data_IF_297206524568
#
_entry.id   IF_297206524568
#
_cell.length_a   1.000
_cell.length_b   1.000
_cell.length_c   1.000
_cell.angle_alpha   90.00
_cell.angle_beta   90.00
_cell.angle_gamma   90.00
#
_symmetry.space_group_name_H-M   'P 1'
#
loop_
_entity.id
_entity.type
_entity.pdbx_description
1 polymer ?
#
# COMPACT_ATOMS: atom_id res chain seq x y z
N UNK A 1 -5.56 -17.98 13.45
CA UNK A 1 -4.18 -18.15 12.73
C UNK A 1 -2.80 -17.73 13.75
N UNK A 2 -1.26 -18.20 13.75
CA UNK A 2 -0.95 -18.16 14.38
C UNK A 2 0.28 -17.11 15.11
N UNK A 3 0.21 -16.49 14.35
CA UNK A 3 1.26 -15.36 14.29
C UNK A 3 1.16 -13.72 14.43
N UNK A 4 -0.85 -13.59 14.94
CA UNK A 4 -1.54 -12.59 14.27
C UNK A 4 -0.97 -10.88 15.82
N UNK A 5 -0.62 -11.40 16.57
CA UNK A 5 -0.09 -10.56 17.49
C UNK A 5 1.09 -9.99 17.29
N UNK A 6 2.30 -10.38 16.77
CA UNK A 6 3.55 -10.60 16.65
C UNK A 6 3.49 -9.52 15.14
N UNK A 7 2.72 -9.70 14.55
CA UNK A 7 2.26 -9.14 13.38
C UNK A 7 2.13 -7.73 13.76
N UNK A 8 1.05 -7.62 14.61
CA UNK A 8 0.14 -6.43 14.73
C UNK A 8 0.65 -5.56 15.68
N UNK A 9 1.94 -5.97 16.40
CA UNK A 9 2.62 -5.41 18.00
C UNK A 9 2.62 -3.98 17.59
N UNK A 10 2.20 -3.05 18.17
CA UNK A 10 2.34 -1.57 17.75
C UNK A 10 3.48 -0.88 18.18
N UNK A 11 4.35 -1.97 19.10
CA UNK A 11 5.77 -1.41 19.58
C UNK A 11 7.20 -1.44 18.22
N UNK A 12 6.15 -2.14 17.16
CA UNK A 12 7.17 -2.29 16.43
C UNK A 12 6.93 -1.16 15.24
N UNK A 13 7.61 -0.09 15.66
CA UNK A 13 7.68 1.51 14.89
C UNK A 13 8.06 0.82 13.23
N UNK A 14 7.50 1.30 12.11
CA UNK A 14 8.31 1.02 11.26
C UNK A 14 9.59 1.47 10.81
N UNK A 15 10.37 2.36 11.67
CA UNK A 15 12.16 2.56 11.52
C UNK A 15 12.25 1.47 12.17
N UNK A 16 12.10 0.47 13.07
CA UNK A 16 13.12 -1.14 13.83
C UNK A 16 13.47 -2.16 12.43
N UNK A 17 13.09 -2.19 11.37
CA UNK A 17 13.86 -2.77 10.07
C UNK A 17 14.48 -1.51 9.32
N UNK A 18 14.73 -0.36 9.57
CA UNK A 18 15.34 0.43 8.54
C UNK A 18 16.93 0.21 8.75
N UNK A 19 17.76 -0.07 9.57
CA UNK A 19 18.82 -1.04 9.13
C UNK A 19 18.87 -1.65 8.41
N UNK A 20 18.03 -2.90 8.08
CA UNK A 20 18.11 -3.73 7.05
C UNK A 20 17.73 -3.62 5.74
N UNK A 21 16.57 -2.53 6.25
CA UNK A 21 16.59 -2.50 4.57
C UNK A 21 17.20 -1.14 3.45
N UNK A 22 17.76 -0.30 4.65
CA UNK A 22 18.73 0.53 4.14
C UNK A 22 20.36 -0.15 3.75
N UNK A 23 20.80 -1.20 4.37
CA UNK A 23 21.60 -1.42 3.66
C UNK A 23 21.71 -2.48 2.03
N UNK A 24 20.27 -2.80 2.31
CA UNK A 24 19.81 -3.45 1.00
C UNK A 24 19.44 -2.67 -0.22
N UNK A 25 18.85 -1.13 0.31
CA UNK A 25 18.89 -0.23 -0.68
C UNK A 25 19.96 0.36 -1.11
N UNK A 26 21.05 0.46 -0.86
CA UNK A 26 22.47 1.42 -0.97
C UNK A 26 23.24 -0.26 -1.97
N UNK A 27 23.04 -1.15 -2.07
CA UNK A 27 23.20 -2.17 -2.98
C UNK A 27 22.28 -1.97 -4.55
N UNK A 28 21.06 -1.25 -4.70
CA UNK A 28 20.77 -0.51 -5.78
C UNK A 28 21.07 0.54 -6.59
N UNK A 29 21.05 0.60 -7.89
CA UNK A 29 21.83 1.45 -8.55
C UNK A 29 20.45 2.94 -8.77
N UNK A 30 19.86 2.67 -7.94
CA UNK A 30 19.03 4.06 -7.63
C UNK A 30 19.24 5.16 -7.36
N UNK A 31 19.03 6.37 -7.41
CA UNK A 31 19.64 7.80 -6.79
C UNK A 31 18.29 8.76 -6.65
N UNK A 32 18.41 9.62 -5.71
CA UNK A 32 17.32 10.73 -5.31
C UNK A 32 16.52 11.31 -6.45
N UNK A 33 17.60 11.10 -7.74
CA UNK A 33 16.87 12.22 -8.92
C UNK A 33 15.73 10.58 -9.81
N UNK A 34 16.75 9.22 -9.62
CA UNK A 34 15.72 8.55 -10.68
C UNK A 34 15.37 7.08 -9.53
N UNK A 35 14.85 6.83 -8.59
CA UNK A 35 14.45 6.84 -7.45
C UNK A 35 13.69 5.50 -7.95
N UNK A 36 13.75 3.86 -6.95
CA UNK A 36 13.28 2.83 -7.48
C UNK A 36 11.83 3.05 -6.89
N UNK A 37 10.74 3.08 -7.82
CA UNK A 37 9.40 3.04 -7.86
C UNK A 37 8.60 1.65 -7.75
N UNK A 38 8.16 1.64 -6.47
CA UNK A 38 7.40 0.55 -6.18
C UNK A 38 5.90 0.90 -6.04
N UNK A 39 4.88 0.17 -6.07
CA UNK A 39 3.59 0.28 -6.69
C UNK A 39 2.74 -0.54 -6.11
N UNK A 40 2.01 -0.11 -4.92
CA UNK A 40 1.22 -1.05 -4.06
C UNK A 40 -0.61 -1.09 -4.87
N UNK A 41 -1.08 -1.85 -4.48
CA UNK A 41 -2.75 -2.24 -5.54
C UNK A 41 -3.23 -2.71 -4.53
N UNK A 42 -3.29 -2.46 -3.22
CA UNK A 42 -4.40 -3.01 -2.05
C UNK A 42 -4.32 -2.02 -1.28
N UNK A 43 -5.62 -1.37 -0.89
CA UNK A 43 -6.07 -0.29 0.05
C UNK A 43 -5.71 -0.47 1.66
N UNK A 44 -5.47 -2.01 1.92
CA UNK A 44 -5.39 -2.93 2.91
C UNK A 44 -3.93 -2.28 3.81
N UNK A 45 -3.12 -1.98 2.05
CA UNK A 45 -2.03 -2.05 2.65
C UNK A 45 -1.44 0.10 2.28
N UNK A 46 -1.97 0.35 2.17
CA UNK A 46 -1.78 2.23 2.30
C UNK A 46 -2.23 2.74 2.98
N UNK A 47 -3.24 2.47 3.89
CA UNK A 47 -3.75 2.41 5.09
C UNK A 47 -2.85 2.22 6.56
N UNK A 48 -2.02 1.52 6.61
CA UNK A 48 -1.34 0.95 7.62
C UNK A 48 0.34 1.48 7.09
N UNK A 49 0.18 2.08 5.77
CA UNK A 49 1.82 2.33 5.23
C UNK A 49 1.77 4.19 5.88
N UNK A 50 0.75 4.47 5.23
CA UNK A 50 0.40 6.07 5.59
C UNK A 50 0.75 6.47 7.36
N UNK A 51 -0.49 5.69 8.01
CA UNK A 51 -0.49 5.99 9.40
C UNK A 51 0.29 5.12 10.20
N UNK A 52 1.39 4.59 9.93
CA UNK A 52 2.80 3.66 10.19
C UNK A 52 3.74 5.03 10.66
N UNK A 53 3.96 6.36 9.72
CA UNK A 53 4.58 7.37 9.30
C UNK A 53 5.54 6.14 8.43
N UNK A 54 6.03 5.38 8.17
CA UNK A 54 7.02 3.94 7.41
C UNK A 54 7.46 4.73 5.67
N UNK A 55 6.69 5.79 5.40
CA UNK A 55 7.03 6.47 3.99
C UNK A 55 8.37 7.78 4.56
N UNK A 56 8.43 8.18 6.22
CA UNK A 56 9.15 8.99 6.28
C UNK A 56 10.46 8.08 6.82
N UNK A 57 10.28 6.89 7.07
CA UNK A 57 11.08 5.72 6.74
C UNK A 57 11.95 5.57 5.79
N UNK A 58 11.28 5.71 4.51
CA UNK A 58 11.73 5.57 3.44
C UNK A 58 13.34 6.22 2.70
N UNK A 59 14.12 6.22 1.96
CA UNK A 59 15.41 6.77 1.67
C UNK A 59 14.81 7.21 0.23
N UNK A 60 15.16 8.69 0.53
CA UNK A 60 15.28 9.38 -0.80
C UNK A 60 15.42 8.52 -2.04
N UNK A 61 16.11 8.02 -2.51
CA UNK A 61 16.21 6.58 -3.75
C UNK A 61 15.03 5.60 -3.95
N UNK A 62 14.37 5.95 -3.10
CA UNK A 62 12.59 4.99 -3.36
C UNK A 62 11.72 5.74 -3.34
N UNK A 63 10.45 5.27 -4.08
CA UNK A 63 9.32 6.00 -4.38
C UNK A 63 8.22 4.91 -4.03
N UNK A 64 7.33 4.90 -3.20
CA UNK A 64 6.46 4.09 -3.64
C UNK A 64 4.64 4.83 -3.72
N UNK A 65 4.53 3.93 -4.68
CA UNK A 65 3.30 4.51 -5.24
C UNK A 65 2.03 4.00 -5.01
N UNK A 66 0.86 4.40 -4.92
CA UNK A 66 -0.09 4.42 -4.52
C UNK A 66 -0.87 4.24 -5.59
N UNK A 67 -1.64 2.62 -6.04
CA UNK A 67 -1.63 2.25 -7.69
C UNK A 67 -3.18 2.24 -6.91
N UNK A 68 -4.23 1.65 -7.84
CA UNK A 68 -5.58 1.46 -8.09
C UNK A 68 -5.98 0.70 -7.18
N UNK A 69 -5.36 0.13 -5.91
CA UNK A 69 -5.89 -0.73 -5.06
C UNK A 69 -7.10 -1.15 -4.09
N UNK A 70 -7.95 -0.21 -4.61
CA UNK A 70 -9.49 -0.34 -3.89
C UNK A 70 -10.56 -0.58 -5.19
N UNK A 71 -11.03 -1.53 -4.95
CA UNK A 71 -12.00 -2.69 -5.85
C UNK A 71 -13.16 -2.02 -5.95
N UNK A 72 -13.64 -1.16 -5.07
CA UNK A 72 -14.76 0.41 -5.02
C UNK A 72 -14.78 1.23 -6.22
N UNK A 73 -13.53 1.72 -5.56
CA UNK A 73 -13.42 2.89 -6.86
C UNK A 73 -12.77 3.27 -7.91
N UNK A 74 -12.38 2.32 -8.35
CA UNK A 74 -11.89 1.59 -10.19
C UNK A 74 -13.21 0.71 -10.84
N UNK A 75 -14.67 0.65 -9.66
CA UNK A 75 -15.42 -0.11 -10.36
C UNK A 75 -16.07 0.68 -11.76
N UNK A 76 -16.43 0.58 -12.40
CA UNK A 76 -17.31 0.82 -14.06
C UNK A 76 -18.76 1.64 -13.23
N UNK A 77 -18.85 2.64 -14.24
CA UNK A 77 -20.19 3.01 -13.88
C UNK A 77 -21.23 2.35 -14.28
N UNK A 78 -20.94 1.68 -15.20
CA UNK A 78 -22.10 0.79 -15.78
C UNK A 78 -22.43 -0.34 -15.04
N UNK A 79 -21.65 -0.77 -14.24
CA UNK A 79 -21.21 -2.20 -13.28
C UNK A 79 -22.72 -1.46 -12.17
N UNK A 80 -22.32 0.06 -11.61
CA UNK A 80 -23.67 0.32 -11.02
C UNK A 80 -25.21 0.67 -11.53
N UNK A 81 -25.07 1.22 -13.00
CA UNK A 81 -26.21 1.05 -12.98
C UNK A 81 -26.82 -0.26 -13.47
N UNK A 82 -25.93 -1.37 -13.62
CA UNK A 82 -26.32 -2.90 -14.28
C UNK A 82 -27.06 -3.42 -12.73
N UNK A 83 -26.22 -3.25 -11.33
CA UNK A 83 -27.36 -3.50 -10.19
C UNK A 83 -28.46 -2.65 -10.02
N UNK A 84 -28.61 -1.06 -10.38
CA UNK A 84 -30.02 -0.57 -10.08
C UNK A 84 -31.13 -1.59 -11.08
N UNK A 85 -30.44 -1.83 -12.44
CA UNK A 85 -31.60 -2.34 -13.23
C UNK A 85 -32.22 -3.68 -12.50
N UNK A 86 -31.29 -4.76 -11.77
CA UNK A 86 -31.43 -5.56 -11.24
C UNK A 86 -32.36 -5.42 -10.03
N UNK A 87 -31.83 -4.52 -8.90
CA UNK A 87 -32.82 -4.01 -7.98
C UNK A 87 -33.99 -3.55 -8.21
N UNK A 88 -34.49 -2.83 -9.51
CA UNK A 88 -35.94 -1.92 -10.17
C UNK A 88 -36.52 -3.12 -10.49
N UNK A 89 -36.15 -4.60 -10.69
CA UNK A 89 -37.05 -5.66 -11.29
C UNK A 89 -37.91 -5.47 -10.36
N UNK A 90 -39.58 -6.00 -10.34
CA UNK A 90 -40.20 -6.44 -9.92
C UNK A 90 -40.52 -7.67 -10.10
N UNK A 91 -39.80 -8.27 -8.64
CA UNK A 91 -40.27 -9.50 -8.62
C UNK A 91 -41.79 -9.42 -7.67
#
# INVERSE_FOLDING_TARGET
MRYVDEYRAPRTGGCSWWPIFSSGARLLPHTAARPLRIMEVCGGHTMPFLNSGSTNCCRENIEFIHGPGCPVCVLPMGRIDACIEIASRPE
#
